data_IF_396018710112
#
_entry.id   IF_396018710112
#
_cell.length_a   1.000
_cell.length_b   1.000
_cell.length_c   1.000
_cell.angle_alpha   90.00
_cell.angle_beta   90.00
_cell.angle_gamma   90.00
#
_symmetry.space_group_name_H-M   'P 1'
#
loop_
_entity.id
_entity.type
_entity.pdbx_description
1 polymer ?
#
# COMPACT_ATOMS: atom_id res chain seq x y z
N UNK A 1 -0.96 25.05 -12.56
CA UNK A 1 -2.00 24.33 -12.86
C UNK A 1 -1.45 22.36 -12.94
N UNK A 2 -0.28 22.41 -13.78
CA UNK A 2 0.50 21.37 -13.47
C UNK A 2 0.77 20.67 -12.00
N UNK A 3 1.09 21.66 -11.12
CA UNK A 3 1.51 20.99 -9.53
C UNK A 3 0.58 20.02 -8.93
N UNK A 4 -1.02 20.73 -9.41
CA UNK A 4 -1.98 19.89 -8.56
C UNK A 4 -2.44 18.98 -9.43
N UNK A 5 -1.90 18.86 -10.42
CA UNK A 5 -2.68 17.32 -10.98
C UNK A 5 -1.69 15.99 -10.70
N UNK A 6 -0.31 16.75 -10.23
CA UNK A 6 1.12 15.87 -10.01
C UNK A 6 0.85 15.05 -8.84
N UNK A 7 0.31 16.17 -7.84
CA UNK A 7 -0.06 15.85 -6.59
C UNK A 7 -0.82 15.08 -6.45
N UNK A 8 -1.72 14.91 -7.40
CA UNK A 8 -3.10 14.50 -7.17
C UNK A 8 -3.12 12.42 -7.47
N UNK A 9 -1.57 12.58 -8.70
CA UNK A 9 -1.18 11.24 -9.27
C UNK A 9 -0.52 10.27 -8.02
N UNK A 10 0.50 11.19 -7.34
CA UNK A 10 1.27 11.03 -6.62
C UNK A 10 0.55 10.25 -5.20
N UNK A 11 -0.41 11.12 -5.10
CA UNK A 11 -1.35 10.74 -3.69
C UNK A 11 -1.96 9.29 -4.14
N UNK A 12 -2.36 9.49 -5.43
CA UNK A 12 -3.19 7.71 -5.84
C UNK A 12 -2.50 7.11 -6.06
N UNK A 13 -1.36 6.73 -6.18
CA UNK A 13 -0.43 5.84 -6.30
C UNK A 13 0.16 5.51 -4.90
N UNK A 14 0.67 6.35 -3.89
CA UNK A 14 1.01 6.01 -2.11
C UNK A 14 -0.70 5.44 -1.90
N UNK A 15 -1.63 5.52 -2.42
CA UNK A 15 -2.98 5.15 -1.57
C UNK A 15 -3.14 3.58 -2.48
N UNK A 16 -2.52 3.05 -3.08
CA UNK A 16 -2.94 1.89 -4.27
C UNK A 16 -1.51 0.89 -3.61
N UNK A 17 -0.46 1.83 -3.31
CA UNK A 17 0.67 1.07 -2.77
C UNK A 17 -0.35 0.44 -1.04
N UNK A 18 -0.48 0.96 -0.53
CA UNK A 18 -0.97 1.10 0.84
C UNK A 18 -1.84 0.33 0.88
N UNK A 19 -3.06 0.15 -0.70
CA UNK A 19 -4.10 -1.03 -0.32
C UNK A 19 -3.41 -2.68 -0.70
N UNK A 20 -2.58 -2.28 -1.47
CA UNK A 20 -1.71 -3.98 -1.32
C UNK A 20 -0.75 -4.28 -0.69
N UNK A 21 -0.38 -3.65 0.45
CA UNK A 21 0.60 -4.03 1.68
C UNK A 21 -0.78 -4.61 2.48
N UNK A 22 -2.16 -3.51 2.62
CA UNK A 22 -3.10 -4.28 3.31
C UNK A 22 -3.48 -5.53 2.90
N UNK A 23 -3.91 -6.12 1.70
CA UNK A 23 -3.72 -7.11 0.87
C UNK A 23 -2.87 -8.41 1.63
N UNK A 24 -1.58 -8.38 1.25
CA UNK A 24 -0.37 -8.96 1.75
C UNK A 24 -0.14 -9.27 3.17
N UNK A 25 -0.55 -8.16 4.03
CA UNK A 25 -0.69 -8.42 5.41
C UNK A 25 -2.09 -9.32 5.98
N UNK A 26 -3.14 -9.18 5.08
CA UNK A 26 -4.26 -10.23 5.60
C UNK A 26 -4.11 -11.35 4.47
N UNK A 27 -3.34 -11.70 3.69
CA UNK A 27 -2.96 -13.06 3.67
C UNK A 27 -1.66 -13.69 4.11
N UNK A 28 -1.13 -13.11 4.88
CA UNK A 28 0.20 -13.45 5.85
C UNK A 28 -0.71 -14.34 6.88
N UNK A 29 0.40 -15.24 7.26
CA UNK A 29 0.10 -16.32 8.90
C UNK A 29 0.01 -15.50 9.82
N UNK A 30 0.72 -14.30 9.54
CA UNK A 30 1.12 -13.58 11.04
C UNK A 30 -0.34 -12.34 11.34
N UNK A 31 -0.73 -12.58 12.62
CA UNK A 31 -1.73 -11.48 13.07
C UNK A 31 -0.99 -10.37 13.51
N UNK A 32 -2.06 -9.25 13.67
CA UNK A 32 -1.52 -7.88 13.42
C UNK A 32 -1.18 -7.60 14.75
N UNK A 33 -1.00 -8.11 15.65
CA UNK A 33 -0.05 -8.23 17.03
C UNK A 33 0.83 -8.79 16.82
N UNK A 34 1.28 -9.82 16.00
CA UNK A 34 2.52 -10.15 15.55
C UNK A 34 3.77 -9.31 14.82
N UNK A 35 2.66 -8.87 14.12
CA UNK A 35 3.13 -7.75 13.37
C UNK A 35 3.78 -6.56 13.92
N UNK A 36 2.91 -6.17 15.06
CA UNK A 36 2.78 -5.15 15.89
C UNK A 36 4.28 -5.27 16.73
N UNK A 37 4.07 -6.70 17.12
CA UNK A 37 5.55 -7.12 18.09
C UNK A 37 6.63 -6.36 17.31
N UNK A 38 6.86 -7.30 16.29
CA UNK A 38 8.18 -7.10 15.35
C UNK A 38 8.42 -5.75 15.21
N UNK A 39 7.81 -4.65 15.00
CA UNK A 39 8.02 -3.31 14.48
C UNK A 39 7.83 -2.41 16.07
N UNK A 40 7.62 -3.12 17.01
CA UNK A 40 7.59 -2.36 18.39
C UNK A 40 7.08 -1.19 18.67
N UNK A 41 5.62 -1.78 18.10
CA UNK A 41 4.45 -0.75 18.34
C UNK A 41 3.15 -1.04 18.86
N UNK A 42 1.99 -0.95 19.09
CA UNK A 42 0.72 -1.18 19.26
C UNK A 42 -0.14 -1.56 18.17
N UNK A 43 -0.83 -2.97 18.23
CA UNK A 43 -1.86 -3.89 16.83
C UNK A 43 -2.97 -2.82 16.46
N UNK A 44 -3.57 -1.51 17.37
CA UNK A 44 -4.48 -0.65 17.08
C UNK A 44 -3.44 -0.06 15.85
N UNK A 45 -2.61 0.61 16.41
CA UNK A 45 -1.26 1.55 15.11
C UNK A 45 -1.09 0.71 13.84
N UNK A 46 -0.99 -0.43 14.05
CA UNK A 46 -0.81 -1.28 12.24
C UNK A 46 -2.12 -1.18 11.54
N UNK A 47 -3.82 -1.74 12.77
CA UNK A 47 -4.46 -1.28 12.07
C UNK A 47 -4.86 -0.09 11.17
N UNK A 48 -4.79 1.02 12.31
CA UNK A 48 -4.67 2.35 11.73
C UNK A 48 -4.14 2.70 10.57
N UNK A 49 -2.97 2.39 10.37
CA UNK A 49 -1.54 2.81 9.55
C UNK A 49 -2.68 2.13 8.02
N UNK A 50 -2.38 0.51 8.31
CA UNK A 50 -2.75 0.05 6.82
C UNK A 50 -4.33 0.84 6.80
N UNK A 51 -5.16 1.78 7.55
CA UNK A 51 -6.36 2.36 7.21
C UNK A 51 -6.17 3.84 6.65
N UNK A 52 -4.74 3.69 6.47
CA UNK A 52 -4.49 5.40 6.10
C UNK A 52 -4.01 5.68 4.88
N UNK A 53 -4.92 6.74 3.96
CA UNK A 53 -4.18 7.12 2.51
C UNK A 53 -2.58 7.56 3.03
N UNK A 54 -2.30 7.71 4.30
CA UNK A 54 -0.87 8.51 4.56
C UNK A 54 0.09 7.99 4.97
N UNK A 55 0.18 6.55 5.40
CA UNK A 55 1.28 6.16 6.20
C UNK A 55 2.74 6.49 5.84
N UNK A 56 3.16 6.65 7.09
CA UNK A 56 4.75 6.82 7.24
C UNK A 56 5.36 5.87 6.00
N UNK A 57 6.61 6.38 5.85
CA UNK A 57 7.43 5.75 4.60
C UNK A 57 7.95 4.56 5.84
N UNK A 58 8.73 4.76 6.86
CA UNK A 58 9.22 4.37 7.88
C UNK A 58 8.26 2.66 7.97
N UNK A 59 6.84 2.95 8.65
CA UNK A 59 6.16 2.27 8.44
C UNK A 59 5.61 1.58 7.64
N UNK A 60 5.41 1.74 6.64
CA UNK A 60 5.01 1.19 5.39
C UNK A 60 5.96 -0.04 5.33
N UNK A 61 7.39 0.55 5.15
CA UNK A 61 8.70 -0.52 5.06
C UNK A 61 8.77 -1.19 6.34
N UNK A 62 8.59 -1.01 7.87
CA UNK A 62 8.43 -1.98 8.43
C UNK A 62 7.46 -3.62 8.63
N UNK A 63 6.19 -2.61 8.19
CA UNK A 63 5.09 -3.72 8.28
C UNK A 63 5.41 -4.44 6.83
N UNK A 64 5.82 -4.03 5.61
CA UNK A 64 6.09 -5.03 4.27
C UNK A 64 7.39 -6.09 5.16
N UNK A 65 8.49 -5.56 5.28
CA UNK A 65 9.51 -6.60 5.54
C UNK A 65 9.22 -7.53 6.67
N UNK A 66 8.43 -6.98 8.21
CA UNK A 66 7.74 -7.53 9.30
C UNK A 66 6.76 -8.98 8.60
N UNK A 67 5.94 -9.38 7.81
CA UNK A 67 6.00 -10.07 6.90
C UNK A 67 6.20 -10.69 5.73
N UNK A 68 7.64 -10.75 5.87
CA UNK A 68 8.23 -11.07 5.07
C UNK A 68 8.40 -10.81 3.74
N UNK A 69 7.63 -9.86 3.15
CA UNK A 69 7.20 -9.44 1.66
C UNK A 69 8.82 -8.03 1.28
N UNK A 70 9.17 -7.86 0.14
CA UNK A 70 9.46 -7.16 0.03
C UNK A 70 8.82 -5.48 -0.72
N UNK A 71 9.32 -4.36 -0.11
CA UNK A 71 7.98 -3.31 -0.27
C UNK A 71 8.11 -2.89 -1.86
N UNK A 72 9.35 -2.78 -2.11
CA UNK A 72 9.55 -2.18 -3.57
C UNK A 72 8.68 -3.06 -4.72
N UNK A 73 8.79 -4.31 -4.23
CA UNK A 73 7.90 -5.09 -4.71
C UNK A 73 6.25 -4.98 -4.85
N UNK A 74 5.66 -5.27 -3.38
CA UNK A 74 4.48 -4.25 -2.78
C UNK A 74 4.36 -3.20 -4.21
N UNK A 75 4.90 -1.77 -3.84
CA UNK A 75 4.75 -1.07 -4.75
C UNK A 75 4.74 -1.09 -6.35
N UNK A 76 5.70 -1.81 -7.04
CA UNK A 76 5.42 -2.30 -8.40
C UNK A 76 4.36 -2.64 -8.92
N UNK A 77 4.08 -3.91 -7.90
CA UNK A 77 2.20 -4.79 -8.16
C UNK A 77 1.47 -3.63 -8.23
N UNK A 78 1.31 -2.57 -7.39
CA UNK A 78 -0.07 -1.72 -6.86
C UNK A 78 0.21 -0.77 -8.51
N UNK A 79 1.72 -0.77 -8.55
CA UNK A 79 1.61 0.71 -9.85
C UNK A 79 1.02 -0.29 -11.42
N UNK A 80 1.69 -1.57 -11.46
CA UNK A 80 1.18 -2.40 -12.46
C UNK A 80 -0.46 -2.82 -12.42
N UNK A 81 -1.29 -3.03 -11.54
CA UNK A 81 -2.39 -2.77 -11.24
C UNK A 81 -3.23 -2.07 -11.37
N UNK A 82 -3.07 -0.83 -11.21
CA UNK A 82 -3.56 0.52 -11.66
C UNK A 82 -3.19 0.82 -13.20
N UNK A 83 -1.89 -0.12 -13.68
CA UNK A 83 -2.03 0.69 -14.89
C UNK A 83 -2.83 0.00 -16.11
N UNK A 84 -3.23 -0.98 -15.21
CA UNK A 84 -4.16 -2.29 -16.21
C UNK A 84 -5.40 -1.87 -16.39
N UNK A 85 -5.52 -1.02 -14.82
CA UNK A 85 -7.18 -0.71 -14.73
C UNK A 85 -7.73 0.67 -15.44
N UNK A 86 -6.37 1.56 -15.48
CA UNK A 86 -6.65 2.51 -16.70
C UNK A 86 -6.76 2.20 -18.47
N UNK A 87 -5.98 1.26 -18.67
CA UNK A 87 -5.86 0.80 -19.69
C UNK A 87 -7.21 0.09 -19.83
N UNK A 88 -7.91 -0.58 -19.08
CA UNK A 88 -9.12 -1.50 -19.74
C UNK A 88 -10.77 -0.33 -19.65
N UNK A 89 -10.37 0.79 -19.20
CA UNK A 89 -11.00 1.74 -19.31
C UNK A 89 -11.18 2.95 -20.58
N UNK A 90 -9.71 2.55 -20.88
CA UNK A 90 -9.81 3.12 -22.37
C UNK A 90 -10.31 2.50 -23.62
N UNK A 91 -10.24 1.15 -23.71
CA UNK A 91 -10.90 0.44 -24.98
C UNK A 91 -12.29 -0.30 -24.64
N UNK A 92 -13.30 -0.41 -23.33
CA UNK A 92 -14.49 -0.40 -23.35
C UNK A 92 -15.36 0.60 -23.98
N UNK A 93 -15.07 1.47 -24.60
CA UNK A 93 -15.96 2.54 -25.18
C UNK A 93 -16.34 2.37 -26.67
N UNK A 94 -17.36 1.12 -27.02
CA UNK A 94 -17.89 1.06 -28.18
C UNK A 94 -19.83 1.08 -27.94
#
# INVERSE_FOLDING_TARGET
MADMEMLARANSKAMAAVSELRKEVKDSPKSYAEVARSIGTDRHTVSKNLHRSDIALDKFFAISMSIGKDPEEIIRIAMLAKTEETTALAEGGE
#
